data_IF_760180888274
#
_entry.id   IF_760180888274
#
_cell.length_a   1.000
_cell.length_b   1.000
_cell.length_c   1.000
_cell.angle_alpha   90.00
_cell.angle_beta   90.00
_cell.angle_gamma   90.00
#
_symmetry.space_group_name_H-M   'P 1'
#
loop_
_entity.id
_entity.type
_entity.pdbx_description
1 polymer ?
#
# COMPACT_ATOMS: atom_id res chain seq x y z
N UNK A 1 16.62 -15.80 18.62
CA UNK A 1 16.46 -14.91 17.15
C UNK A 1 15.36 -14.88 16.45
N UNK A 2 13.72 -14.23 16.79
CA UNK A 2 13.24 -15.09 15.95
C UNK A 2 12.59 -14.04 14.74
N UNK A 3 13.52 -14.97 13.25
CA UNK A 3 13.49 -13.75 12.27
C UNK A 3 12.11 -14.51 11.27
N UNK A 4 11.03 -13.73 11.68
CA UNK A 4 9.91 -14.17 11.54
C UNK A 4 9.64 -13.53 10.10
N UNK A 5 10.01 -13.92 9.37
CA UNK A 5 9.84 -13.49 7.74
C UNK A 5 8.01 -13.10 7.88
N UNK A 6 8.40 -11.88 7.58
CA UNK A 6 6.83 -11.30 7.67
C UNK A 6 6.40 -11.40 6.19
N UNK A 7 4.82 -11.60 6.61
CA UNK A 7 3.86 -12.32 5.20
C UNK A 7 3.85 -11.29 3.93
N UNK A 8 3.74 -11.21 3.11
CA UNK A 8 3.08 -10.80 2.44
C UNK A 8 2.58 -9.69 2.14
N UNK A 9 1.12 -9.90 2.85
CA UNK A 9 0.17 -9.18 3.41
C UNK A 9 0.81 -7.89 4.39
N UNK A 10 1.62 -8.54 5.55
CA UNK A 10 2.23 -7.42 6.61
C UNK A 10 3.37 -6.93 5.99
N UNK A 11 4.09 -7.35 5.35
CA UNK A 11 5.30 -6.55 4.28
C UNK A 11 3.87 -5.45 3.54
N UNK A 12 3.03 -5.89 2.74
CA UNK A 12 2.62 -4.32 1.69
C UNK A 12 2.13 -3.72 2.62
N UNK A 13 1.68 -3.78 3.99
CA UNK A 13 0.90 -2.94 4.89
C UNK A 13 2.16 -1.79 5.40
N UNK A 14 3.65 -2.78 5.63
CA UNK A 14 4.57 -1.76 5.64
C UNK A 14 4.88 -1.12 4.80
N UNK A 15 5.08 -1.42 3.58
CA UNK A 15 5.25 -0.22 2.67
C UNK A 15 4.32 0.73 2.15
N UNK A 16 2.89 0.39 2.52
CA UNK A 16 1.62 1.41 2.45
C UNK A 16 2.09 2.32 3.63
N UNK A 17 2.27 2.06 4.99
CA UNK A 17 2.73 3.15 5.93
C UNK A 17 4.13 3.99 5.70
N UNK A 18 5.20 2.85 4.96
CA UNK A 18 5.80 3.88 4.97
C UNK A 18 6.58 4.99 4.13
N UNK A 19 5.06 5.26 3.57
CA UNK A 19 4.84 6.62 2.56
C UNK A 19 5.88 6.11 1.40
N UNK A 20 6.78 5.01 1.20
CA UNK A 20 7.10 5.15 -0.15
C UNK A 20 6.59 4.50 -1.19
N UNK A 21 5.40 3.95 -1.05
CA UNK A 21 4.47 3.40 -2.31
C UNK A 21 3.15 4.27 -2.55
N UNK A 22 2.99 4.83 -4.00
CA UNK A 22 2.20 5.51 -3.69
C UNK A 22 0.65 5.16 -4.48
N UNK A 23 0.68 3.54 -5.13
CA UNK A 23 -0.21 2.72 -5.27
C UNK A 23 -0.22 1.28 -4.66
N UNK A 24 -0.99 0.32 -4.93
CA UNK A 24 -0.77 -0.58 -5.10
C UNK A 24 0.07 -1.55 -5.81
N UNK A 25 0.37 -0.88 -6.93
CA UNK A 25 1.07 -1.73 -8.07
C UNK A 25 2.30 -1.36 -7.50
N UNK A 26 3.40 -0.18 -6.81
CA UNK A 26 4.51 -0.35 -6.68
C UNK A 26 4.69 -1.54 -5.35
N UNK A 27 3.58 -1.47 -4.40
CA UNK A 27 3.55 -1.94 -3.69
C UNK A 27 3.51 -3.81 -3.96
N UNK A 28 3.38 -4.19 -4.99
CA UNK A 28 3.61 -5.15 -5.79
C UNK A 28 4.82 -5.74 -6.33
N UNK A 29 5.35 -4.68 -7.06
CA UNK A 29 6.42 -4.34 -7.50
C UNK A 29 7.90 -4.41 -6.48
N UNK A 30 7.55 -3.83 -5.46
CA UNK A 30 8.70 -3.64 -4.05
C UNK A 30 8.42 -5.28 -3.51
N UNK A 31 7.51 -5.76 -3.31
CA UNK A 31 7.29 -7.18 -2.99
C UNK A 31 7.82 -8.38 -3.94
N UNK A 32 7.47 -8.03 -4.83
CA UNK A 32 8.23 -8.92 -6.17
C UNK A 32 9.52 -8.88 -6.32
N UNK A 33 10.07 -7.24 -6.03
CA UNK A 33 11.82 -7.28 -5.99
C UNK A 33 12.24 -7.97 -4.25
N UNK A 34 11.43 -7.99 -3.48
CA UNK A 34 11.83 -8.73 -2.44
C UNK A 34 12.07 -10.14 -2.02
N UNK A 35 11.34 -10.98 -3.03
CA UNK A 35 11.03 -12.21 -3.42
C UNK A 35 10.01 -12.76 -2.82
N UNK A 36 8.80 -12.15 -2.89
CA UNK A 36 7.83 -12.43 -2.13
C UNK A 36 7.34 -13.50 -3.51
N UNK A 37 6.65 -14.33 -3.28
CA UNK A 37 5.86 -15.14 -4.44
C UNK A 37 3.99 -15.35 -3.71
N UNK A 38 2.92 -15.06 -5.20
CA UNK A 38 2.01 -15.16 -4.74
C UNK A 38 1.35 -13.84 -4.17
N UNK A 39 2.12 -12.87 -4.84
CA UNK A 39 1.44 -11.14 -4.29
C UNK A 39 0.25 -10.70 -5.18
N UNK A 40 -0.29 -10.63 -6.11
CA UNK A 40 -1.31 -11.14 -7.01
C UNK A 40 -2.39 -11.95 -6.16
N UNK A 41 -2.26 -13.02 -6.22
CA UNK A 41 -3.39 -13.73 -5.34
C UNK A 41 -3.57 -13.24 -3.50
N UNK A 42 -2.40 -12.85 -2.90
CA UNK A 42 -2.57 -12.71 -1.85
C UNK A 42 -3.19 -11.21 -1.74
N UNK A 43 -2.97 -10.07 -2.55
CA UNK A 43 -3.21 -8.99 -2.59
C UNK A 43 -4.93 -9.03 -3.55
N UNK A 44 -5.22 -9.68 -3.69
CA UNK A 44 -6.68 -9.89 -4.98
C UNK A 44 -7.50 -9.40 -4.28
N UNK A 45 -7.98 -9.32 -3.08
CA UNK A 45 -8.94 -8.99 -2.51
C UNK A 45 -9.40 -7.59 -2.52
N UNK A 46 -10.74 -7.10 -2.58
CA UNK A 46 -11.24 -5.88 -3.12
C UNK A 46 -10.85 -4.91 -2.12
N UNK A 47 -11.60 -5.33 -0.40
CA UNK A 47 -11.00 -5.23 0.73
C UNK A 47 -9.79 -4.75 0.96
N UNK A 48 -8.50 -5.53 0.68
CA UNK A 48 -7.42 -5.53 1.08
C UNK A 48 -6.38 -4.21 -0.11
N UNK A 49 -6.95 -4.53 -1.38
CA UNK A 49 -6.77 -3.28 -2.17
C UNK A 49 -6.76 -1.81 -1.97
N UNK A 50 -8.22 -2.11 -1.73
CA UNK A 50 -8.95 -0.75 -0.90
C UNK A 50 -8.30 0.08 0.47
N UNK A 51 -8.18 -0.72 1.07
CA UNK A 51 -6.94 -0.47 2.53
C UNK A 51 -5.53 0.16 2.05
N UNK A 52 -4.99 -0.55 1.62
CA UNK A 52 -3.73 -0.58 1.26
C UNK A 52 -3.69 0.85 0.10
N UNK A 53 -4.49 1.27 -1.24
CA UNK A 53 -4.60 2.21 -1.76
C UNK A 53 -4.86 3.27 -0.72
N UNK A 54 -5.74 3.26 0.00
CA UNK A 54 -6.13 4.28 1.02
C UNK A 54 -5.10 4.56 2.10
N UNK A 55 -4.07 4.16 2.74
CA UNK A 55 -3.43 4.14 3.57
C UNK A 55 -1.73 4.50 2.57
N UNK A 56 -1.87 4.04 1.19
CA UNK A 56 -0.76 4.72 0.50
C UNK A 56 -1.20 6.00 -0.04
N UNK A 57 -2.31 6.24 -0.05
CA UNK A 57 -2.92 8.36 0.18
C UNK A 57 -2.62 8.85 1.35
N UNK A 58 -3.16 8.55 2.31
CA UNK A 58 -2.65 8.33 3.62
C UNK A 58 -0.91 9.06 3.96
N UNK A 59 -0.43 8.04 3.85
CA UNK A 59 1.40 8.13 4.46
C UNK A 59 1.99 8.14 3.20
N UNK A 60 1.58 8.93 2.17
CA UNK A 60 2.62 8.58 1.00
C UNK A 60 3.46 10.13 1.21
N UNK A 61 4.57 9.83 0.99
CA UNK A 61 5.51 10.75 1.31
C UNK A 61 6.31 10.83 -0.40
N UNK A 62 5.78 12.35 -0.77
CA UNK A 62 5.64 12.69 -2.38
C UNK A 62 7.76 13.31 -2.16
N UNK A 63 8.54 12.48 -2.97
CA UNK A 63 9.65 13.01 -2.85
C UNK A 63 9.52 14.29 -3.82
N UNK A 64 10.02 15.32 -3.42
CA UNK A 64 10.06 16.99 -3.53
C UNK A 64 10.51 16.97 -4.95
N UNK A 65 9.72 16.75 -5.76
CA UNK A 65 10.07 16.85 -7.49
C UNK A 65 9.12 16.43 -8.33
N UNK A 66 8.18 15.98 -8.11
CA UNK A 66 7.19 15.49 -9.31
C UNK A 66 5.67 15.62 -8.82
N UNK A 67 5.22 17.09 -8.99
CA UNK A 67 3.35 17.65 -8.41
C UNK A 67 3.13 16.04 -9.97
N UNK A 68 1.93 15.97 -9.43
CA UNK A 68 0.70 15.64 -10.03
C UNK A 68 -0.22 14.48 -9.76
N UNK A 69 -1.70 14.88 -9.21
CA UNK A 69 -2.83 14.09 -9.04
C UNK A 69 -3.00 13.14 -8.52
N UNK A 70 -3.04 13.15 -6.92
CA UNK A 70 -4.60 11.89 -6.37
C UNK A 70 -4.51 12.51 -4.99
N UNK A 71 -5.63 13.79 -5.10
CA UNK A 71 -6.35 13.95 -4.07
C UNK A 71 -7.09 12.78 -3.87
N UNK A 72 -7.42 12.62 -2.51
CA UNK A 72 -8.49 11.62 -1.64
C UNK A 72 -9.60 12.59 -1.14
N UNK A 73 -10.20 12.16 -2.08
CA UNK A 73 -11.58 12.81 -1.32
C UNK A 73 -12.11 11.68 -0.22
N UNK A 74 -11.80 12.15 1.06
CA UNK A 74 -12.30 11.64 2.38
C UNK A 74 -13.63 11.58 2.01
N UNK A 75 -14.19 10.79 1.82
CA UNK A 75 -16.03 10.22 2.07
C UNK A 75 -16.45 10.80 3.28
N UNK A 76 -16.79 12.38 3.51
CA UNK A 76 -17.23 12.59 4.96
C UNK A 76 -18.48 11.61 5.16
N UNK A 77 -18.67 11.55 6.19
CA UNK A 77 -19.37 10.77 7.49
C UNK A 77 -20.89 11.21 6.64
N UNK A 78 -21.70 10.94 6.43
CA UNK A 78 -22.68 11.20 6.14
C UNK A 78 -24.02 10.67 6.90
N UNK A 79 -24.15 10.83 8.61
CA UNK A 79 -24.88 10.03 9.36
C UNK A 79 -25.93 10.89 9.44
N UNK A 80 -27.21 10.27 8.78
CA UNK A 80 -28.40 10.32 9.50
C UNK A 80 -29.79 9.22 8.75
#
# INVERSE_FOLDING_TARGET
MNTFRLTTIERAYELAKSGACRTVGDIKARLQAEGYEGVKDRLYGASMTGALRKLCAENYVAPEGEDETAKPKADEDDDD
#
